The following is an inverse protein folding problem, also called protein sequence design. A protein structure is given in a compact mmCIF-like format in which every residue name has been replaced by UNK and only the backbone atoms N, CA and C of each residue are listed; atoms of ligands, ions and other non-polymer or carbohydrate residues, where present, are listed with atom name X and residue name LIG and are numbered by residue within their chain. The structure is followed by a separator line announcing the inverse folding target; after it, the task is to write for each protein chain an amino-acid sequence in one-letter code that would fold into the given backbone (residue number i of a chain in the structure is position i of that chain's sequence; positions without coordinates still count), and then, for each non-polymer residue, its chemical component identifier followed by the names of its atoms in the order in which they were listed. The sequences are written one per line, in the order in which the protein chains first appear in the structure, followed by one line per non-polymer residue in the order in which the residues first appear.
data_IF_867719411312
#
_entry.id   IF_867719411312
#
_cell.length_a   1.000
_cell.length_b   1.000
_cell.length_c   1.000
_cell.angle_alpha   90.00
_cell.angle_beta   90.00
_cell.angle_gamma   90.00
#
_symmetry.space_group_name_H-M   'P 1'
#
loop_
_entity.id
_entity.type
_entity.pdbx_description
1 polymer ?
#
# COMPACT_ATOMS: atom_id res chain seq x y z
N UNK A 1 -3.80 -15.51 35.60
CA UNK A 1 -3.04 -16.21 35.07
C UNK A 1 -2.85 -16.56 33.48
N UNK A 2 -1.99 -16.49 32.94
CA UNK A 2 -2.19 -16.97 31.18
C UNK A 2 -1.93 -18.16 31.26
N UNK A 3 -2.48 -18.74 30.10
CA UNK A 3 -2.47 -20.08 29.69
C UNK A 3 -1.04 -20.74 29.45
N UNK A 4 -0.74 -22.06 30.08
CA UNK A 4 0.15 -23.25 29.55
C UNK A 4 0.45 -23.12 27.89
N UNK A 5 -0.92 -22.52 27.51
CA UNK A 5 -0.75 -22.47 25.63
C UNK A 5 -0.17 -21.03 24.94
N UNK A 6 -0.48 -20.01 25.91
CA UNK A 6 -0.13 -18.79 25.42
C UNK A 6 1.32 -18.63 25.92
N UNK A 7 1.39 -18.73 26.46
CA UNK A 7 3.38 -18.61 27.12
C UNK A 7 3.70 -19.60 25.91
N UNK A 8 3.59 -21.19 26.00
CA UNK A 8 4.08 -21.75 24.49
C UNK A 8 3.87 -20.98 22.99
N UNK A 9 2.77 -20.09 22.75
CA UNK A 9 2.72 -19.89 21.57
C UNK A 9 3.49 -18.33 21.16
N UNK A 10 3.66 -17.34 22.69
CA UNK A 10 4.25 -16.38 22.91
C UNK A 10 5.84 -17.03 22.44
N UNK A 11 6.07 -17.95 23.53
CA UNK A 11 7.69 -18.60 22.80
C UNK A 11 8.27 -19.03 21.95
N UNK A 12 7.26 -19.32 20.81
CA UNK A 12 7.30 -19.70 19.38
C UNK A 12 7.31 -18.79 18.92
N UNK A 13 6.40 -17.77 18.86
CA UNK A 13 6.87 -16.42 18.14
C UNK A 13 7.92 -15.73 18.44
N UNK A 14 8.43 -15.62 19.66
CA UNK A 14 9.50 -15.14 20.08
C UNK A 14 10.93 -15.66 19.12
N UNK A 15 11.24 -17.29 19.51
CA UNK A 15 11.76 -18.17 18.94
C UNK A 15 12.23 -17.88 17.49
N UNK A 16 11.12 -17.88 16.72
CA UNK A 16 11.26 -17.22 15.12
C UNK A 16 11.16 -16.14 14.96
N UNK A 17 10.91 -15.09 15.90
CA UNK A 17 11.14 -13.50 15.96
C UNK A 17 12.63 -13.42 15.82
N UNK A 18 13.38 -14.27 17.09
CA UNK A 18 14.58 -13.78 17.19
C UNK A 18 15.43 -14.74 16.31
N UNK A 19 14.83 -16.04 15.91
CA UNK A 19 15.84 -16.52 14.78
C UNK A 19 15.53 -15.95 13.12
N UNK A 20 14.99 -14.72 12.99
CA UNK A 20 14.88 -13.59 11.51
C UNK A 20 16.05 -13.11 11.61
N UNK A 21 16.90 -12.31 13.22
CA UNK A 21 17.84 -11.65 13.29
C UNK A 21 19.67 -12.53 13.80
N UNK A 22 19.72 -13.79 13.78
CA UNK A 22 20.84 -14.30 14.30
C UNK A 22 21.67 -15.04 13.46
N UNK A 23 22.17 -15.39 12.71
CA UNK A 23 23.65 -16.23 12.32
C UNK A 23 23.19 -17.01 11.07
N UNK A 24 21.99 -16.68 10.09
CA UNK A 24 22.25 -17.36 8.34
C UNK A 24 22.57 -16.65 7.69
N UNK A 25 23.19 -17.20 6.74
CA UNK A 25 23.92 -16.08 5.69
C UNK A 25 22.70 -16.04 5.06
N UNK A 26 22.47 -14.79 4.00
CA UNK A 26 21.60 -14.17 3.29
C UNK A 26 21.96 -14.93 1.49
N UNK A 27 20.85 -14.81 0.68
CA UNK A 27 21.03 -15.55 -0.48
C UNK A 27 22.92 -14.58 -0.95
N UNK A 28 23.10 -15.68 -2.34
CA UNK A 28 24.30 -14.65 -2.74
C UNK A 28 22.90 -13.53 -3.46
N UNK A 29 23.72 -12.74 -3.52
CA UNK A 29 22.96 -11.43 -4.44
C UNK A 29 22.18 -11.89 -5.76
N UNK A 30 22.88 -12.75 -6.84
CA UNK A 30 21.96 -12.99 -7.98
C UNK A 30 20.94 -13.70 -7.18
N UNK A 31 20.93 -14.87 -6.72
CA UNK A 31 19.94 -15.45 -6.03
C UNK A 31 18.63 -14.61 -5.55
N UNK A 32 19.21 -13.69 -4.37
CA UNK A 32 18.45 -13.01 -3.98
C UNK A 32 17.53 -11.91 -4.75
N UNK A 33 18.24 -11.47 -5.63
CA UNK A 33 17.72 -10.36 -7.18
C UNK A 33 16.80 -11.19 -7.68
N UNK A 34 16.53 -12.18 -8.06
CA UNK A 34 16.48 -12.94 -8.64
C UNK A 34 14.82 -13.65 -8.32
N UNK A 35 14.64 -13.92 -6.72
CA UNK A 35 13.65 -14.47 -5.98
C UNK A 35 12.72 -13.00 -6.20
N UNK A 36 13.72 -12.11 -5.59
CA UNK A 36 12.81 -10.58 -5.81
C UNK A 36 12.03 -10.16 -7.02
N UNK A 37 12.48 -10.18 -8.15
CA UNK A 37 12.41 -10.49 -9.42
C UNK A 37 10.89 -11.30 -9.64
N UNK A 38 11.16 -12.43 -8.92
CA UNK A 38 9.67 -13.24 -9.24
C UNK A 38 8.92 -13.11 -8.46
N UNK A 39 9.03 -12.82 -7.25
CA UNK A 39 8.33 -11.51 -6.45
C UNK A 39 7.20 -10.59 -6.93
N UNK A 40 8.02 -10.05 -7.46
CA UNK A 40 7.38 -8.68 -8.42
C UNK A 40 6.68 -9.40 -9.92
N UNK A 41 6.70 -10.71 -10.44
CA UNK A 41 6.25 -11.16 -11.24
C UNK A 41 4.69 -11.61 -10.67
N UNK A 42 5.02 -12.27 -10.03
CA UNK A 42 3.47 -13.09 -9.37
C UNK A 42 2.73 -12.09 -8.72
N UNK A 43 3.66 -11.37 -7.85
CA UNK A 43 2.55 -9.75 -7.52
C UNK A 43 2.01 -8.81 -8.40
N UNK A 44 2.40 -9.61 -9.55
CA UNK A 44 1.72 -8.44 -11.15
C UNK A 44 2.10 -6.62 -10.73
N UNK A 45 3.42 -6.82 -9.64
CA UNK A 45 3.79 -5.13 -9.63
C UNK A 45 4.70 -4.72 -10.83
N UNK A 46 4.83 -5.55 -11.71
CA UNK A 46 5.64 -5.41 -13.01
C UNK A 46 4.33 -4.18 -13.98
N UNK A 47 3.41 -4.54 -13.52
CA UNK A 47 1.83 -3.70 -14.42
C UNK A 47 1.29 -2.89 -13.48
N UNK A 48 1.38 -2.97 -11.91
CA UNK A 48 1.34 -2.14 -11.05
C UNK A 48 2.02 -1.15 -10.05
N UNK A 49 1.90 -0.15 -9.94
CA UNK A 49 2.60 0.96 -9.47
C UNK A 49 2.53 1.03 -8.40
N UNK A 50 1.50 0.07 -7.40
CA UNK A 50 1.34 0.08 -6.12
C UNK A 50 0.98 -1.21 -5.54
N UNK A 51 1.56 -1.18 -4.31
CA UNK A 51 0.57 -2.58 -3.57
C UNK A 51 -0.39 -2.66 -3.55
N UNK A 52 -0.69 -4.24 -4.10
CA UNK A 52 -2.03 -4.31 -3.53
C UNK A 52 -2.79 -4.18 -2.37
N UNK A 53 -3.59 -3.83 -1.89
CA UNK A 53 -4.43 -4.27 -0.69
C UNK A 53 -4.27 -5.21 -0.61
N UNK A 54 -5.00 -6.24 1.18
CA UNK A 54 -4.75 -7.34 1.46
C UNK A 54 -6.10 -7.93 0.84
N UNK A 55 -6.36 -9.14 0.93
CA UNK A 55 -7.51 -10.09 -0.18
C UNK A 55 -8.72 -10.02 0.93
N UNK A 56 -9.85 -10.09 0.35
CA UNK A 56 -11.10 -9.47 0.79
C UNK A 56 -11.51 -10.57 1.95
N UNK A 57 -11.80 -10.11 3.60
CA UNK A 57 -12.60 -10.46 4.38
C UNK A 57 -13.20 -12.20 3.74
N UNK A 58 -13.84 -11.68 3.18
CA UNK A 58 -14.36 -13.10 2.66
C UNK A 58 -13.59 -14.38 2.49
N UNK A 59 -12.01 -13.86 1.02
CA UNK A 59 -11.45 -14.76 0.84
C UNK A 59 -10.56 -15.45 2.09
N UNK A 60 -10.09 -14.80 2.39
CA UNK A 60 -9.46 -14.94 4.14
C UNK A 60 -10.55 -16.03 4.76
N UNK A 61 -11.95 -15.53 5.30
CA UNK A 61 -12.46 -17.03 6.15
C UNK A 61 -12.18 -18.08 5.07
N UNK A 62 -12.52 -18.28 3.63
CA UNK A 62 -12.67 -19.12 3.18
C UNK A 62 -11.38 -20.44 3.48
N UNK A 63 -10.02 -19.15 3.19
CA UNK A 63 -9.32 -19.72 3.17
C UNK A 63 -9.08 -20.54 4.34
N UNK A 64 -8.99 -19.90 5.57
CA UNK A 64 -9.71 -20.64 7.28
C UNK A 64 -9.97 -21.89 7.91
N UNK A 65 -10.92 -21.82 6.30
CA UNK A 65 -11.49 -23.35 6.60
C UNK A 65 -10.94 -24.78 5.91
N UNK A 66 -9.78 -24.47 4.84
CA UNK A 66 -8.87 -25.51 4.75
C UNK A 66 -7.94 -25.66 5.64
N UNK A 67 -7.29 -25.08 6.05
CA UNK A 67 -5.78 -25.38 6.88
C UNK A 67 -6.44 -25.11 8.28
N UNK A 68 -5.60 -25.95 9.19
CA UNK A 68 -5.66 -25.56 11.08
C UNK A 68 -4.38 -25.30 11.14
N UNK A 69 -3.27 -25.69 10.44
CA UNK A 69 -2.03 -26.25 10.60
C UNK A 69 -1.17 -26.02 9.27
N UNK A 70 0.17 -25.30 9.57
CA UNK A 70 1.50 -25.24 8.54
C UNK A 70 1.69 -26.59 8.14
N UNK A 71 1.69 -27.45 8.11
CA UNK A 71 2.34 -29.16 8.17
C UNK A 71 1.13 -29.29 6.69
N UNK A 72 -0.37 -29.08 6.81
CA UNK A 72 -1.34 -29.37 5.84
C UNK A 72 -0.92 -28.53 4.89
N UNK A 73 -0.89 -27.27 4.88
CA UNK A 73 -0.44 -26.08 3.92
C UNK A 73 1.22 -26.70 2.85
N UNK A 74 1.98 -27.65 3.74
CA UNK A 74 3.78 -27.64 3.31
C UNK A 74 2.80 -29.39 2.38
N UNK A 75 1.56 -29.85 2.87
CA UNK A 75 1.86 -30.83 2.06
C UNK A 75 1.04 -31.09 0.71
N UNK A 76 -0.01 -29.88 0.86
CA UNK A 76 -0.71 -29.65 -0.01
C UNK A 76 0.26 -28.92 -0.99
N UNK A 77 0.99 -28.16 -1.09
CA UNK A 77 1.93 -27.63 -1.56
C UNK A 77 2.82 -28.37 -2.26
N UNK A 78 2.88 -29.55 -1.84
CA UNK A 78 4.34 -30.38 -2.35
C UNK A 78 3.50 -31.62 -2.82
N UNK A 79 2.25 -31.97 -2.36
CA UNK A 79 1.05 -32.81 -3.31
C UNK A 79 0.75 -32.11 -4.73
N UNK A 80 1.32 -32.20 -6.18
CA UNK A 80 1.01 -31.72 -7.01
C UNK A 80 0.30 -32.72 -7.56
N UNK A 81 -0.31 -34.19 -7.19
CA UNK A 81 -1.22 -34.79 -7.51
C UNK A 81 -2.53 -35.03 -6.86
N UNK A 82 -2.67 -33.87 -5.76
CA UNK A 82 -3.80 -33.46 -4.92
C UNK A 82 -4.51 -32.56 -5.53
N UNK A 83 -6.25 -32.94 -5.69
CA UNK A 83 -7.18 -31.99 -6.07
C UNK A 83 -6.79 -30.45 -5.74
N UNK A 84 -7.37 -29.79 -6.58
CA UNK A 84 -6.94 -28.15 -6.29
C UNK A 84 -8.28 -27.66 -4.92
N UNK A 85 -7.66 -26.72 -4.40
CA UNK A 85 -8.63 -26.84 -3.12
C UNK A 85 -9.72 -25.94 -3.86
N UNK A 86 -9.37 -24.80 -5.17
CA UNK A 86 -10.19 -24.35 -5.68
C UNK A 86 -10.41 -24.58 -7.45
N UNK A 87 -11.69 -24.04 -8.30
CA UNK A 87 -11.28 -24.73 -9.41
C UNK A 87 -10.06 -23.47 -10.27
N UNK A 88 -9.43 -23.98 -10.90
CA UNK A 88 -8.45 -23.46 -11.29
C UNK A 88 -8.96 -21.84 -12.36
N UNK A 89 -10.17 -21.96 -12.75
CA UNK A 89 -10.97 -20.68 -13.15
C UNK A 89 -11.03 -19.60 -12.36
N UNK A 90 -11.20 -20.17 -11.07
CA UNK A 90 -11.33 -18.83 -9.96
C UNK A 90 -9.74 -18.23 -9.52
N UNK A 91 -8.82 -18.69 -10.09
CA UNK A 91 -7.30 -18.13 -9.93
C UNK A 91 -7.41 -17.01 -11.08
N UNK A 92 -7.47 -15.30 -10.29
CA UNK A 92 -7.16 -14.48 -10.95
C UNK A 92 -6.07 -13.96 -11.40
N UNK A 93 -4.79 -14.86 -10.43
CA UNK A 93 -3.54 -14.45 -11.02
C UNK A 93 -2.87 -14.37 -12.29
N UNK A 94 -1.95 -14.03 -12.62
CA UNK A 94 -1.31 -13.94 -14.14
C UNK A 94 -2.17 -13.66 -15.15
N UNK A 95 -3.52 -13.53 -15.49
CA UNK A 95 -4.34 -13.29 -16.37
C UNK A 95 -3.76 -12.11 -17.44
N UNK A 96 -3.48 -11.54 -17.20
CA UNK A 96 -3.15 -10.24 -17.95
C UNK A 96 -1.74 -10.72 -18.18
N UNK A 97 -1.10 -11.44 -18.08
CA UNK A 97 0.42 -11.60 -18.06
C UNK A 97 0.85 -12.42 -19.71
N UNK A 98 1.59 -10.74 -20.60
CA UNK A 98 1.95 -11.65 -22.05
C UNK A 98 3.29 -12.32 -22.23
N UNK A 99 2.60 -13.37 -22.48
CA UNK A 99 3.93 -14.55 -22.83
C UNK A 99 4.98 -13.72 -23.64
N UNK A 100 6.77 -14.68 -23.06
CA UNK A 100 7.67 -14.29 -23.87
C UNK A 100 8.58 -13.35 -22.80
N UNK A 101 9.48 -12.49 -23.17
CA UNK A 101 10.16 -12.19 -22.81
C UNK A 101 10.14 -10.52 -22.19
N UNK A 102 9.91 -10.33 -21.18
CA UNK A 102 9.62 -9.34 -20.34
C UNK A 102 10.91 -8.24 -19.91
N UNK A 103 11.44 -7.77 -20.43
CA UNK A 103 11.98 -6.57 -19.81
C UNK A 103 11.67 -6.04 -17.97
N UNK A 104 12.79 -6.63 -17.46
CA UNK A 104 12.81 -6.40 -15.85
C UNK A 104 14.21 -6.07 -15.75
N UNK A 105 14.47 -4.32 -15.46
CA UNK A 105 15.18 -4.06 -14.76
C UNK A 105 16.19 -5.01 -13.32
N UNK A 106 17.30 -5.26 -14.28
CA UNK A 106 18.60 -4.87 -15.02
C UNK A 106 18.50 -5.87 -16.25
N UNK A 107 17.75 -6.60 -16.52
CA UNK A 107 17.76 -7.72 -17.58
C UNK A 107 16.38 -7.72 -17.92
N UNK A 108 16.36 -9.39 -18.85
CA UNK A 108 15.09 -10.09 -19.32
C UNK A 108 14.81 -10.94 -18.83
N UNK A 109 13.52 -11.51 -18.05
CA UNK A 109 12.89 -13.24 -18.23
C UNK A 109 11.79 -13.30 -19.02
N UNK A 110 12.18 -14.67 -19.10
CA UNK A 110 11.35 -15.31 -20.43
C UNK A 110 10.38 -15.87 -19.28
N UNK A 111 9.13 -15.57 -19.68
CA UNK A 111 7.50 -16.09 -18.71
C UNK A 111 7.04 -17.11 -19.89
N UNK A 112 7.24 -18.38 -20.00
CA UNK A 112 7.06 -19.34 -20.75
C UNK A 112 5.35 -19.34 -20.05
N UNK A 113 4.13 -20.10 -20.85
CA UNK A 113 3.13 -21.06 -20.74
C UNK A 113 3.25 -21.47 -19.08
N UNK A 114 4.32 -22.20 -19.24
CA UNK A 114 4.07 -23.50 -18.49
C UNK A 114 4.42 -22.69 -16.72
N UNK A 115 5.15 -21.92 -16.46
CA UNK A 115 5.45 -20.68 -15.44
C UNK A 115 3.92 -20.50 -15.28
N UNK A 116 2.89 -19.65 -16.02
CA UNK A 116 2.02 -19.06 -15.50
C UNK A 116 0.82 -20.30 -15.05
N UNK A 117 1.08 -21.25 -15.96
CA UNK A 117 0.25 -22.89 -15.64
C UNK A 117 0.88 -23.38 -14.33
N UNK A 118 1.48 -23.46 -14.16
CA UNK A 118 2.50 -23.82 -12.79
C UNK A 118 2.05 -23.09 -11.15
N UNK A 119 2.30 -21.74 -11.91
CA UNK A 119 1.33 -20.59 -10.75
C UNK A 119 0.55 -20.50 -10.48
N UNK A 120 -0.59 -20.78 -11.44
CA UNK A 120 -1.46 -20.58 -11.18
C UNK A 120 -2.69 -22.05 -10.72
N UNK A 121 -1.91 -23.33 -11.42
CA UNK A 121 -2.21 -24.17 -10.48
C UNK A 121 -1.59 -24.83 -8.70
N UNK A 122 -0.59 -23.92 -8.32
CA UNK A 122 0.31 -23.77 -7.52
C UNK A 122 -0.87 -23.22 -6.60
N UNK A 123 -1.56 -22.21 -6.94
CA UNK A 123 -2.19 -20.94 -6.24
C UNK A 123 -3.75 -21.78 -5.87
N UNK A 124 -4.23 -22.49 -7.14
CA UNK A 124 -5.18 -23.20 -6.97
C UNK A 124 -5.65 -24.53 -6.03
N UNK A 125 -4.17 -24.92 -5.79
CA UNK A 125 -4.20 -26.00 -5.03
C UNK A 125 -4.21 -25.65 -3.62
N UNK A 126 -3.41 -24.12 -3.23
CA UNK A 126 -3.77 -23.60 -1.72
C UNK A 126 -4.74 -22.71 -1.63
N UNK A 127 -5.61 -22.45 -2.37
CA UNK A 127 -6.77 -21.69 -2.55
C UNK A 127 -6.63 -20.18 -2.63
N UNK A 128 -5.81 -19.83 -3.56
CA UNK A 128 -5.30 -18.66 -3.26
C UNK A 128 -6.05 -18.31 -4.79
N UNK A 129 -6.47 -17.12 -4.85
CA UNK A 129 -7.88 -16.74 -6.00
C UNK A 129 -6.38 -15.43 -6.77
N UNK A 130 -5.63 -14.90 -5.42
CA UNK A 130 -4.56 -13.92 -6.27
C UNK A 130 -3.12 -14.27 -5.10
N UNK A 131 -2.00 -13.60 -5.58
CA UNK A 131 -0.91 -14.14 -4.87
C UNK A 131 -0.74 -12.39 -4.70
N UNK A 132 -1.28 -12.51 -2.68
CA UNK A 132 -1.63 -11.00 -1.89
C UNK A 132 -1.41 -11.27 -0.91
N UNK A 133 0.42 -11.70 -0.36
CA UNK A 133 0.26 -11.28 1.29
C UNK A 133 -0.35 -10.85 1.83
N UNK A 134 -0.83 -10.64 2.95
CA UNK A 134 -1.39 -10.10 4.28
C UNK A 134 -0.26 -9.50 4.78
N UNK A 135 0.19 -7.97 4.17
CA UNK A 135 1.19 -7.56 5.37
C UNK A 135 0.88 -7.02 6.23
N UNK A 136 -0.17 -6.57 6.75
CA UNK A 136 -0.17 -6.40 8.06
C UNK A 136 -0.67 -7.76 9.32
N UNK A 137 -0.18 -8.44 8.97
CA UNK A 137 -0.44 -9.86 9.85
C UNK A 137 1.34 -10.11 9.60
N UNK A 138 1.01 -11.28 10.75
CA UNK A 138 2.55 -12.21 10.77
C UNK A 138 2.87 -12.41 9.92
N UNK A 139 4.38 -12.79 9.51
CA UNK A 139 4.74 -13.17 8.57
C UNK A 139 4.55 -15.23 8.81
N UNK A 140 4.20 -15.26 9.64
CA UNK A 140 4.23 -16.63 10.50
C UNK A 140 2.27 -17.58 10.13
N UNK A 141 1.49 -16.02 9.85
CA UNK A 141 0.39 -16.51 10.01
C UNK A 141 0.11 -17.95 8.69
N UNK A 142 -0.99 -18.42 9.05
CA UNK A 142 -1.43 -19.64 7.86
C UNK A 142 -1.39 -18.86 6.64
N UNK A 143 -2.31 -18.23 6.32
CA UNK A 143 -2.72 -17.64 5.00
C UNK A 143 -0.68 -16.73 4.26
N UNK A 144 0.27 -16.20 5.13
CA UNK A 144 1.35 -15.64 4.79
C UNK A 144 2.11 -16.73 4.69
N UNK A 145 1.66 -18.33 4.91
CA UNK A 145 2.55 -19.36 5.29
C UNK A 145 2.49 -19.85 3.92
N UNK A 146 1.34 -20.01 3.39
CA UNK A 146 0.64 -20.25 1.76
C UNK A 146 0.90 -19.29 0.90
N UNK A 147 1.33 -18.20 1.35
CA UNK A 147 1.87 -17.44 -0.20
C UNK A 147 2.69 -17.56 -0.03
N UNK A 148 3.98 -17.63 0.66
CA UNK A 148 4.87 -17.75 1.05
C UNK A 148 5.72 -19.55 -0.12
N UNK A 149 4.90 -20.25 0.53
CA UNK A 149 5.12 -21.54 -0.22
C UNK A 149 4.77 -21.62 -1.77
N UNK A 150 4.02 -20.96 -2.23
CA UNK A 150 3.70 -20.29 -3.53
C UNK A 150 4.92 -19.98 -3.91
N UNK A 151 5.30 -18.62 -3.38
CA UNK A 151 6.35 -17.86 -3.83
C UNK A 151 7.62 -18.75 -4.45
N UNK A 152 7.98 -19.21 -3.17
CA UNK A 152 9.68 -20.06 -3.44
C UNK A 152 9.15 -21.67 -3.99
N UNK A 153 8.05 -22.06 -4.71
CA UNK A 153 8.07 -23.40 -4.98
C UNK A 153 7.82 -22.85 -6.38
N UNK A 154 7.35 -21.73 -6.93
CA UNK A 154 7.15 -20.83 -8.31
C UNK A 154 8.31 -20.43 -8.91
N UNK A 155 9.56 -20.16 -7.49
CA UNK A 155 10.58 -19.83 -8.27
C UNK A 155 11.53 -20.94 -7.99
N UNK A 156 12.01 -21.70 -7.57
CA UNK A 156 12.55 -23.06 -7.58
C UNK A 156 12.35 -23.62 -8.99
N UNK A 157 10.90 -24.14 -8.89
CA UNK A 157 10.45 -24.10 -10.85
C UNK A 157 10.91 -23.78 -11.62
N UNK A 158 10.31 -22.10 -11.72
CA UNK A 158 11.11 -20.83 -13.13
C UNK A 158 12.64 -21.11 -13.07
N UNK A 159 13.50 -21.45 -11.95
CA UNK A 159 14.88 -21.24 -11.53
C UNK A 159 15.42 -22.58 -12.39
N UNK A 160 14.62 -23.04 -12.31
CA UNK A 160 14.97 -25.17 -12.56
C UNK A 160 15.06 -25.04 -14.30
N UNK A 161 14.02 -23.94 -14.96
CA UNK A 161 13.99 -23.98 -16.29
C UNK A 161 14.60 -22.47 -17.19
N UNK A 162 15.88 -22.38 -16.64
CA UNK A 162 16.71 -20.98 -16.57
C UNK A 162 15.87 -19.77 -17.03
N UNK A 163 14.43 -19.78 -16.34
CA UNK A 163 13.64 -18.10 -16.81
C UNK A 163 14.78 -17.02 -16.03
N UNK A 164 15.99 -17.14 -15.16
CA UNK A 164 16.36 -16.19 -14.78
C UNK A 164 18.33 -16.30 -15.06
N UNK A 165 18.58 -16.93 -16.02
CA UNK A 165 19.61 -17.44 -16.79
C UNK A 165 20.83 -15.89 -17.00
N UNK A 166 19.73 -14.79 -17.05
CA UNK A 166 20.87 -13.74 -17.46
C UNK A 166 21.34 -13.25 -16.11
N UNK A 167 21.21 -13.17 -14.71
CA UNK A 167 21.72 -13.65 -13.20
C UNK A 167 22.72 -14.14 -12.97
N UNK A 168 22.90 -15.17 -13.71
CA UNK A 168 23.79 -15.93 -13.36
C UNK A 168 23.92 -16.79 -12.29
N UNK A 169 22.76 -17.57 -11.73
CA UNK A 169 22.13 -17.58 -10.35
C UNK A 169 22.90 -19.52 -10.38
N UNK A 170 23.28 -19.32 -9.07
CA UNK A 170 23.68 -20.77 -9.35
C UNK A 170 22.88 -21.87 -8.20
N UNK A 171 22.42 -22.83 -9.33
CA UNK A 171 21.21 -23.44 -8.58
C UNK A 171 20.74 -24.23 -7.59
N UNK A 172 22.48 -24.55 -7.25
CA UNK A 172 22.39 -25.40 -5.76
C UNK A 172 21.24 -24.29 -4.47
N UNK A 173 21.47 -23.09 -4.53
CA UNK A 173 21.13 -21.72 -3.63
C UNK A 173 18.92 -21.93 -3.94
N UNK A 174 19.12 -22.41 -5.05
CA UNK A 174 17.29 -22.40 -6.39
C UNK A 174 16.61 -23.12 -5.20
N UNK A 175 16.84 -23.86 -4.71
CA UNK A 175 16.20 -24.80 -3.84
C UNK A 175 16.30 -24.74 -2.43
N UNK A 176 17.59 -24.22 -1.84
CA UNK A 176 17.87 -23.84 -0.42
C UNK A 176 16.91 -23.05 0.47
N UNK A 177 16.03 -23.62 0.86
CA UNK A 177 14.65 -22.99 1.92
C UNK A 177 15.71 -22.07 2.82
N UNK A 178 16.17 -23.06 3.86
CA UNK A 178 16.73 -22.28 4.71
C UNK A 178 17.48 -20.38 4.14
N UNK A 179 17.64 -20.86 3.29
CA UNK A 179 18.17 -19.44 2.53
C UNK A 179 17.19 -18.30 1.89
N UNK A 180 16.02 -18.99 1.21
CA UNK A 180 14.93 -18.31 0.29
C UNK A 180 14.30 -18.05 1.43
N UNK A 181 13.66 -18.49 2.66
CA UNK A 181 12.72 -18.03 3.31
C UNK A 181 13.16 -16.68 3.91
N UNK A 182 14.50 -16.41 5.12
CA UNK A 182 14.62 -15.36 5.35
C UNK A 182 14.55 -14.05 4.53
N UNK A 183 14.98 -14.33 2.99
CA UNK A 183 15.35 -13.55 1.64
C UNK A 183 13.70 -13.05 1.53
N UNK A 184 12.80 -14.27 1.00
CA UNK A 184 11.20 -13.60 1.23
C UNK A 184 10.60 -13.17 1.99
N UNK A 185 11.06 -12.94 3.25
CA UNK A 185 10.42 -12.76 5.06
C UNK A 185 10.92 -10.90 4.71
N UNK A 186 12.53 -10.64 4.36
CA UNK A 186 13.17 -9.27 4.39
C UNK A 186 12.31 -8.66 3.19
N UNK A 187 12.09 -9.16 1.98
CA UNK A 187 11.48 -8.72 1.12
C UNK A 187 10.21 -8.55 1.05
N UNK A 188 9.54 -9.41 1.49
CA UNK A 188 7.75 -9.55 1.34
C UNK A 188 7.52 -8.02 2.48
N UNK A 189 7.82 -8.87 3.86
CA UNK A 189 7.10 -8.14 5.60
C UNK A 189 8.27 -7.25 5.72
N UNK A 190 9.24 -6.81 5.74
CA UNK A 190 10.02 -5.64 5.78
C UNK A 190 9.95 -5.07 4.52
N UNK A 191 10.54 -4.93 3.24
CA UNK A 191 10.75 -3.97 2.13
C UNK A 191 9.36 -3.29 1.87
N UNK A 192 8.42 -4.77 0.87
CA UNK A 192 7.42 -4.26 0.87
C UNK A 192 6.60 -3.64 1.79
N UNK A 193 6.39 -4.32 2.62
CA UNK A 193 5.66 -3.47 3.88
C UNK A 193 5.75 -2.20 4.10
N UNK A 194 6.79 -1.96 4.33
CA UNK A 194 7.59 -0.26 4.37
C UNK A 194 6.78 0.60 3.28
N UNK A 195 7.18 -0.09 2.12
CA UNK A 195 6.42 0.68 0.82
C UNK A 195 5.22 0.84 1.00
N UNK A 196 4.26 -0.39 1.12
CA UNK A 196 2.73 -0.06 1.54
C UNK A 196 2.12 0.51 2.18
N UNK A 197 3.11 0.75 3.58
CA UNK A 197 2.46 1.83 4.96
C UNK A 197 3.03 3.30 4.05
N UNK A 198 4.10 3.53 3.22
CA UNK A 198 4.01 4.87 2.80
C UNK A 198 3.43 5.50 1.57
N UNK A 199 2.56 4.18 1.05
CA UNK A 199 1.81 4.76 -0.18
C UNK A 199 0.16 5.22 0.53
N UNK A 200 -0.17 4.20 1.67
CA UNK A 200 -0.94 4.02 2.55
C UNK A 200 -1.20 5.79 3.28
N UNK A 201 -0.24 6.01 3.98
CA UNK A 201 -0.31 7.26 4.24
C UNK A 201 0.11 8.76 3.65
N UNK A 202 0.82 8.37 2.35
CA UNK A 202 0.30 9.30 0.70
C UNK A 202 -0.86 9.46 0.34
N UNK A 203 -1.89 8.52 0.32
CA UNK A 203 -3.51 8.44 -0.33
C UNK A 203 -4.02 8.75 0.89
N UNK A 204 -3.83 8.82 2.42
CA UNK A 204 -4.81 9.11 3.56
C UNK A 204 -4.16 10.61 3.46
N UNK A 205 -3.47 11.04 3.01
CA UNK A 205 -2.82 12.56 3.21
C UNK A 205 -3.63 13.27 1.68
N UNK A 206 -3.06 12.76 0.57
CA UNK A 206 -4.43 13.42 -0.35
C UNK A 206 -5.78 13.02 -0.30
N UNK A 207 -6.49 12.36 0.43
CA UNK A 207 -7.83 11.91 0.86
C UNK A 207 -8.30 13.11 1.51
N UNK A 208 -7.35 13.42 2.36
CA UNK A 208 -8.06 14.58 3.44
C UNK A 208 -7.83 16.30 2.64
N UNK A 209 -6.76 16.44 2.22
CA UNK A 209 -6.00 17.26 1.44
C UNK A 209 -7.52 18.15 0.35
N UNK A 210 -8.36 16.82 -0.64
CA UNK A 210 -8.89 16.86 -1.47
C UNK A 210 -9.86 17.08 -0.64
N UNK A 211 -10.53 16.69 0.48
CA UNK A 211 -11.91 17.18 1.76
C UNK A 211 -11.45 18.45 1.65
N UNK A 212 -10.40 19.20 2.19
CA UNK A 212 -10.11 20.73 2.76
C UNK A 212 -10.46 21.43 1.48
N UNK A 213 -9.91 20.78 -0.13
CA UNK A 213 -10.57 21.78 -1.14
C UNK A 213 -11.97 22.26 -1.41
N UNK A 214 -12.59 21.10 -1.10
CA UNK A 214 -14.04 20.76 -1.68
C UNK A 214 -14.88 21.72 -0.57
N UNK A 215 -14.22 21.37 0.70
CA UNK A 215 -15.17 22.90 1.79
C UNK A 215 -14.44 23.55 1.37
N UNK A 216 -13.07 24.18 1.15
CA UNK A 216 -12.88 25.80 1.15
C UNK A 216 -13.53 26.00 -0.15
N UNK A 217 -13.89 25.16 -1.23
CA UNK A 217 -14.66 26.01 -2.31
C UNK A 217 -16.30 25.98 -1.84
N UNK A 218 -16.89 25.30 -1.27
CA UNK A 218 -18.30 25.02 -0.98
C UNK A 218 -18.39 26.64 0.29
N UNK A 219 -17.73 26.42 1.07
CA UNK A 219 -17.30 27.83 2.28
C UNK A 219 -17.52 29.36 0.80
N UNK A 220 -16.39 29.43 -0.07
CA UNK A 220 -16.18 30.73 -0.77
C UNK A 220 -17.93 30.57 -1.60
N UNK A 221 -18.35 29.49 -2.34
CA UNK A 221 -19.43 29.66 -2.85
C UNK A 221 -20.34 30.23 -1.88
N UNK A 222 -20.45 30.31 -0.45
CA UNK A 222 -21.88 30.48 0.34
C UNK A 222 -21.58 31.81 0.72
N UNK A 223 -20.01 32.11 0.99
CA UNK A 223 -19.40 33.84 1.33
C UNK A 223 -19.74 34.78 -0.13
N UNK A 224 -19.69 34.39 -1.18
CA UNK A 224 -20.56 34.65 -2.10
C UNK A 224 -22.11 34.71 -2.92
N UNK A 225 -22.60 33.69 -2.18
CA UNK A 225 -23.84 34.10 -2.53
C UNK A 225 -24.47 34.87 -1.76
N UNK A 226 -23.87 34.91 -0.55
CA UNK A 226 -24.60 35.70 1.18
C UNK A 226 -24.17 37.44 0.17
N UNK A 227 -22.67 37.38 -0.22
CA UNK A 227 -22.38 39.28 -0.72
C UNK A 227 -23.61 39.43 -1.89
N UNK A 228 -23.40 38.70 -2.60
CA UNK A 228 -24.42 38.96 -3.74
C UNK A 228 -25.64 39.03 -3.29
N UNK A 229 -26.40 38.57 -2.20
CA UNK A 229 -27.93 39.69 -1.71
C UNK A 229 -27.58 40.44 -1.31
N UNK A 230 -26.74 40.52 -0.18
CA UNK A 230 -26.49 41.26 0.42
C UNK A 230 -25.87 42.83 -0.53
N UNK A 231 -25.47 43.16 -1.12
CA UNK A 231 -25.00 43.82 -1.70
C UNK A 231 -26.40 44.04 -3.40
N UNK A 232 -27.03 43.08 -3.57
CA UNK A 232 -28.46 43.66 -4.28
C UNK A 232 -29.56 43.97 -3.36
N UNK A 233 -29.58 43.73 -2.29
CA UNK A 233 -30.48 44.31 -0.89
C UNK A 233 -30.22 46.32 -1.03
N UNK A 234 -28.89 46.19 -0.51
CA UNK A 234 -28.30 47.64 -0.30
C UNK A 234 -28.59 48.34 -1.60
N UNK A 235 -28.54 48.21 -2.98
CA UNK A 235 -28.45 48.59 -4.06
C UNK A 235 -30.18 48.74 -4.59
N UNK A 236 -31.06 48.28 -3.90
CA UNK A 236 -31.97 48.00 -4.70
C UNK A 236 -32.95 49.72 -3.86
N UNK A 237 -33.36 50.32 -5.05
CA UNK A 237 -33.82 51.39 -5.12
C UNK A 237 -34.56 51.78 -3.79
N UNK A 238 -34.29 53.00 -3.40
CA UNK A 238 -34.91 53.80 -1.85
C UNK A 238 -36.18 53.45 -2.29
N UNK A 239 -37.74 53.53 -1.56
CA UNK A 239 -38.82 53.90 -1.69
C UNK A 239 -38.66 55.23 -0.81
N UNK A 240 -38.58 56.60 -1.63
CA UNK A 240 -38.74 57.40 -1.05
C UNK A 240 -40.14 58.37 -0.56
N UNK A 241 -41.36 57.46 -0.66
CA UNK A 241 -42.54 57.22 -0.29
C UNK A 241 -42.93 57.81 1.34
N UNK A 242 -41.88 57.74 2.16
CA UNK A 242 -42.28 57.78 3.77
C UNK A 242 -41.40 59.53 3.30
N UNK A 243 -42.84 60.04 3.59
CA UNK A 243 -42.72 61.41 3.74
C UNK A 243 -41.83 62.13 4.99
N UNK A 244 -41.34 62.80 4.51
CA UNK A 244 -40.17 63.83 5.61
C UNK A 244 -41.42 64.96 6.70
N UNK A 245 -41.44 64.14 7.77
CA UNK A 245 -42.24 65.49 8.79
C UNK A 245 -41.73 66.91 8.69
N UNK A 246 -42.54 67.62 8.80
CA UNK A 246 -41.36 69.16 8.49
C UNK A 246 -41.34 69.72 10.30
N UNK A 247 -39.82 69.87 10.48
CA UNK A 247 -39.96 70.47 11.87
C UNK A 247 -40.00 71.51 12.67
N UNK A 248 -41.17 70.49 13.19
CA UNK A 248 -41.75 72.16 14.12
C UNK A 248 -42.47 71.24 15.24
N UNK A 249 -41.98 71.17 16.38
CA UNK A 249 -42.07 70.27 17.91
C UNK A 249 -41.75 68.89 18.18
N UNK A 250 -40.91 68.19 18.56
CA UNK A 250 -40.64 68.47 19.62
C UNK A 250 -38.77 68.29 20.10
N UNK A 251 -38.57 69.09 21.35
CA UNK A 251 -37.24 68.15 22.44
C UNK A 251 -37.82 67.05 22.91
N UNK A 252 -36.81 65.95 22.92
CA UNK A 252 -36.24 65.47 23.53
C UNK A 252 -34.49 65.09 23.29
N UNK A 253 -33.95 65.16 24.10
CA UNK A 253 -32.40 64.57 24.24
C UNK A 253 -32.22 63.11 24.02
N UNK A 254 -31.38 63.00 23.16
CA UNK A 254 -30.11 62.03 23.36
C UNK A 254 -30.72 60.71 23.81
N UNK A 255 -31.10 59.27 23.51
CA UNK A 255 -30.27 57.99 24.16
C UNK A 255 -29.79 57.71 22.98
N UNK A 256 -28.03 58.20 22.64
CA UNK A 256 -27.06 57.21 22.95
C UNK A 256 -26.75 56.13 23.29
N UNK A 257 -26.52 54.94 23.19
CA UNK A 257 -25.53 53.83 23.84
C UNK A 257 -25.64 52.63 23.42
N UNK A 258 -25.95 52.31 22.85
CA UNK A 258 -26.38 50.33 21.60
C UNK A 258 -24.53 50.02 22.33
N UNK A 259 -24.76 49.71 23.53
CA UNK A 259 -22.91 49.55 24.36
C UNK A 259 -22.90 47.83 23.23
N UNK A 260 -21.50 48.00 22.61
CA UNK A 260 -21.14 46.93 21.45
C UNK A 260 -21.09 45.69 22.79
N UNK A 261 -21.13 44.60 23.29
CA UNK A 261 -20.79 43.42 23.31
C UNK A 261 -20.07 42.69 22.68
N UNK A 262 -18.81 42.89 23.13
CA UNK A 262 -17.54 42.06 22.80
C UNK A 262 -17.60 40.91 23.94
N UNK A 263 -18.11 39.99 22.45
CA UNK A 263 -18.13 38.47 23.06
C UNK A 263 -16.92 38.21 22.32
N UNK A 264 -16.22 38.29 23.75
CA UNK A 264 -14.75 36.99 23.41
C UNK A 264 -15.11 35.94 22.86
N UNK A 265 -14.37 35.64 21.73
CA UNK A 265 -14.17 34.36 20.92
C UNK A 265 -12.60 33.91 21.65
N UNK A 266 -12.89 33.06 22.53
CA UNK A 266 -11.80 31.92 23.36
C UNK A 266 -10.91 31.49 21.87
N UNK A 267 -10.15 31.92 22.26
CA UNK A 267 -8.86 31.35 20.94
C UNK A 267 -8.59 30.08 20.74
N UNK A 268 -9.32 28.88 20.01
CA UNK A 268 -8.72 27.65 20.42
C UNK A 268 -7.54 27.23 19.83
N UNK A 269 -6.86 27.15 20.64
CA UNK A 269 -5.30 26.38 21.04
C UNK A 269 -4.96 25.79 19.81
N UNK A 270 -3.53 26.60 19.27
CA UNK A 270 -2.71 26.18 18.61
C UNK A 270 -1.76 24.97 19.01
N UNK A 271 -2.10 23.48 18.99
CA UNK A 271 -1.63 22.24 18.75
C UNK A 271 -0.21 22.80 18.35
N UNK A 272 0.66 23.46 18.37
CA UNK A 272 2.48 23.03 18.25
C UNK A 272 2.36 21.66 18.75
N UNK A 273 2.53 20.69 17.78
CA UNK A 273 2.80 19.22 17.76
C UNK A 273 3.99 19.64 16.74
N UNK A 274 5.80 19.64 18.07
CA UNK A 274 6.93 19.61 17.94
C UNK A 274 6.85 18.59 16.39
N UNK A 275 7.41 18.68 14.70
CA UNK A 275 8.26 18.27 14.10
C UNK A 275 9.77 17.91 14.34
N UNK A 276 9.65 16.38 15.00
CA UNK A 276 11.17 16.48 15.11
C UNK A 276 11.66 16.74 13.67
N UNK A 277 12.54 17.56 13.73
CA UNK A 277 13.64 17.49 12.11
C UNK A 277 14.68 16.52 11.97
N UNK A 278 14.32 15.76 10.80
CA UNK A 278 15.16 14.35 10.55
C UNK A 278 15.83 15.18 9.03
N UNK A 279 16.94 15.51 9.37
CA UNK A 279 17.97 16.24 8.29
C UNK A 279 17.68 15.16 6.61
N UNK A 280 17.30 16.64 5.92
CA UNK A 280 18.01 15.89 4.27
C UNK A 280 19.22 16.08 4.36
N UNK A 281 19.55 14.28 4.18
CA UNK A 281 21.10 14.74 2.68
C UNK A 281 20.85 15.01 1.70
N UNK A 282 21.24 16.42 1.03
CA UNK A 282 21.58 17.02 -0.23
C UNK A 282 21.89 15.90 -0.82
N UNK A 283 20.70 15.01 -1.84
CA UNK A 283 21.38 14.60 -3.11
C UNK A 283 21.70 15.35 -4.66
N UNK A 284 22.60 15.93 -4.84
CA UNK A 284 23.08 16.83 -6.00
C UNK A 284 22.55 16.23 -7.41
N UNK A 285 21.36 16.68 -7.92
CA UNK A 285 21.00 16.62 -9.36
C UNK A 285 22.11 16.57 -10.52
N UNK A 286 22.11 15.17 -10.95
CA UNK A 286 22.80 15.13 -12.37
C UNK A 286 23.09 16.14 -12.95
N UNK A 287 24.21 16.22 -13.73
CA UNK A 287 24.58 16.82 -14.63
C UNK A 287 24.04 16.35 -15.75
N UNK A 288 23.02 17.30 -16.48
CA UNK A 288 23.03 17.53 -18.03
C UNK A 288 24.04 17.12 -18.98
N UNK A 289 24.48 16.13 -19.31
CA UNK A 289 25.46 16.37 -20.25
C UNK A 289 24.59 16.79 -21.94
N UNK A 290 24.74 17.78 -22.56
CA UNK A 290 24.44 18.03 -23.80
C UNK A 290 25.40 17.15 -24.97
N UNK A 291 24.93 16.93 -26.27
CA UNK A 291 25.62 16.65 -26.95
C UNK A 291 25.96 17.37 -27.97
N UNK A 292 27.79 17.71 -27.86
CA UNK A 292 28.38 18.30 -28.82
C UNK A 292 28.54 17.71 -30.29
N UNK A 293 27.54 18.00 -31.04
CA UNK A 293 27.78 18.28 -32.74
C UNK A 293 29.16 18.49 -32.34
N UNK A 294 30.21 18.04 -33.07
CA UNK A 294 31.37 18.56 -33.86
C UNK A 294 32.02 17.75 -35.33
N UNK A 295 31.93 18.64 -36.50
CA UNK A 295 32.34 17.99 -37.83
C UNK A 295 33.63 18.59 -38.39
N UNK A 296 34.23 17.03 -38.23
CA UNK A 296 35.62 16.78 -39.62
C UNK A 296 35.56 15.66 -40.12
#
# INVERSE_FOLDING_TARGET
MASLTDLQTASLEVDLLQGMNIGKPAPPSATRDALYAHIDIIWELLEHKYIPGPPSPNTLREFNTHFSDVFEIQHAANNTLAPSLIPLNQVNALKSLQYGQKKIDPGVIHLDGFFVDYTQATLARLGLRVWAPKLEDSPLSLYNEACRQVALKTFSQAASTFAYAYLKIDDKYTKDVELLIPAYNHYVHHLQRKRYEKEKKKKAWESKRRQVIVRTRKQNLTDKEFSDQFFTQLTAPYDLTHVIKDPAKDNNDSEEDNGNSEEYIDDLEEDNDDSEEDNDEHFEDAATIHPTEDLS
#
